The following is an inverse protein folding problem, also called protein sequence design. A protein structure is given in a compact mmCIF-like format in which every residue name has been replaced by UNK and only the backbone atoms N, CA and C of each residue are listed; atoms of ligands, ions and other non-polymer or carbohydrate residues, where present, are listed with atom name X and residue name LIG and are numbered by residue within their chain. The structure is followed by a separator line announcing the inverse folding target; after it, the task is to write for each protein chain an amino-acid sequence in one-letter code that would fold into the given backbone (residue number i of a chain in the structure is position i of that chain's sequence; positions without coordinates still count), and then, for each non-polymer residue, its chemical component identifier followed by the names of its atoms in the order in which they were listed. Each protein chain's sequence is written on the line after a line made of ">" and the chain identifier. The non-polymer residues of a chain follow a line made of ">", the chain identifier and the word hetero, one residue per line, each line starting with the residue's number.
data_IF_961015760604
#
_entry.id   IF_961015760604
#
_cell.length_a   1.000
_cell.length_b   1.000
_cell.length_c   1.000
_cell.angle_alpha   90.00
_cell.angle_beta   90.00
_cell.angle_gamma   90.00
#
_symmetry.space_group_name_H-M   'P 1'
#
loop_
_entity.id
_entity.type
_entity.pdbx_description
1 polymer ?
#
# COMPACT_ATOMS: atom_id res chain seq x y z
N UNK A 1 -33.32 25.96 -5.20
CA UNK A 1 -32.70 25.60 -4.16
C UNK A 1 -33.05 24.45 -3.10
N UNK A 2 -32.49 23.56 -2.92
CA UNK A 2 -33.08 22.31 -2.35
C UNK A 2 -32.29 22.27 -1.03
N UNK A 3 -32.55 22.33 0.00
CA UNK A 3 -31.79 22.42 1.41
C UNK A 3 -31.21 21.07 1.52
N UNK A 4 -30.06 21.38 1.44
CA UNK A 4 -29.15 19.97 2.42
C UNK A 4 -29.65 19.77 3.65
N UNK A 5 -29.85 18.58 4.26
CA UNK A 5 -30.47 17.91 5.39
C UNK A 5 -29.09 18.02 5.83
N UNK A 6 -28.76 19.10 6.87
CA UNK A 6 -27.68 19.14 8.06
C UNK A 6 -27.76 17.88 9.09
N UNK A 7 -26.92 17.00 8.56
CA UNK A 7 -26.78 15.61 9.57
C UNK A 7 -26.46 16.24 11.15
N UNK A 8 -27.16 15.79 11.73
CA UNK A 8 -26.76 15.82 13.22
C UNK A 8 -25.60 15.77 13.60
N UNK A 9 -24.70 16.59 14.51
CA UNK A 9 -23.06 16.83 14.64
C UNK A 9 -23.15 15.42 15.52
N UNK A 10 -22.38 14.51 14.60
CA UNK A 10 -21.58 12.96 15.24
C UNK A 10 -21.10 13.74 16.47
N UNK A 11 -20.94 12.49 17.36
CA UNK A 11 -20.60 12.93 18.91
C UNK A 11 -19.15 13.06 18.44
N UNK A 12 -18.49 14.20 19.57
CA UNK A 12 -17.17 14.99 19.34
C UNK A 12 -16.50 13.96 19.96
N UNK A 13 -15.13 13.23 19.87
CA UNK A 13 -14.11 12.68 20.32
C UNK A 13 -12.95 13.66 20.44
N UNK A 14 -12.10 13.02 21.99
CA UNK A 14 -10.86 13.07 21.73
C UNK A 14 -9.92 11.90 21.26
N UNK A 15 -9.19 11.93 20.16
CA UNK A 15 -8.93 10.65 19.75
C UNK A 15 -7.02 10.71 19.63
N UNK A 16 -6.56 10.15 20.25
CA UNK A 16 -4.73 9.74 20.27
C UNK A 16 -4.42 8.65 19.16
N UNK A 17 -3.60 9.38 17.89
CA UNK A 17 -3.24 8.89 17.12
C UNK A 17 -1.90 8.57 17.37
N UNK A 18 -1.15 7.18 17.25
CA UNK A 18 0.02 6.87 18.04
C UNK A 18 0.91 6.96 16.21
N UNK A 19 1.66 7.33 16.18
CA UNK A 19 3.04 7.57 15.26
C UNK A 19 2.55 8.84 13.39
N UNK A 20 3.44 9.44 13.69
CA UNK A 20 3.36 10.90 13.17
C UNK A 20 4.07 10.07 11.85
N UNK A 21 4.01 8.80 11.18
CA UNK A 21 4.42 8.54 9.79
C UNK A 21 3.15 8.84 8.28
N UNK A 22 2.71 8.84 7.23
CA UNK A 22 2.12 9.35 6.75
C UNK A 22 0.84 8.99 6.65
N UNK A 23 0.54 7.44 6.58
CA UNK A 23 -0.48 6.66 7.13
C UNK A 23 -1.38 7.98 8.99
N UNK A 24 -0.33 7.54 9.77
CA UNK A 24 -0.94 8.49 10.46
C UNK A 24 -1.27 9.23 10.88
N UNK A 25 -0.60 10.73 10.27
CA UNK A 25 -0.67 12.37 9.75
C UNK A 25 -2.07 11.75 9.19
N UNK A 26 -2.16 11.13 7.71
CA UNK A 26 -3.47 11.39 7.13
C UNK A 26 -4.61 11.03 8.08
N UNK A 27 -4.76 9.72 8.57
CA UNK A 27 -5.96 9.49 9.82
C UNK A 27 -6.23 10.58 11.09
N UNK A 28 -5.17 11.59 11.34
CA UNK A 28 -5.63 12.16 12.16
C UNK A 28 -5.90 13.53 11.43
N UNK A 29 -5.28 14.15 10.41
CA UNK A 29 -5.69 15.32 9.48
C UNK A 29 -7.53 14.72 8.75
N UNK A 30 -8.09 13.30 8.71
CA UNK A 30 -9.10 13.16 8.75
C UNK A 30 -10.00 13.49 9.21
N UNK A 31 -9.75 12.62 10.36
CA UNK A 31 -10.36 13.04 12.00
C UNK A 31 -10.73 14.36 12.66
N UNK A 32 -9.55 15.54 12.70
CA UNK A 32 -9.61 16.76 12.23
C UNK A 32 -10.60 17.19 11.83
N UNK A 33 -10.83 16.81 10.11
CA UNK A 33 -11.68 17.47 9.42
C UNK A 33 -13.22 16.95 9.54
N UNK A 34 -13.57 15.92 10.71
CA UNK A 34 -14.53 15.24 11.67
C UNK A 34 -15.04 16.12 12.05
N UNK A 35 -14.23 16.61 12.56
CA UNK A 35 -14.34 18.01 13.61
C UNK A 35 -13.84 17.64 15.29
N UNK A 36 -13.66 15.70 15.32
CA UNK A 36 -12.62 15.39 16.21
C UNK A 36 -11.17 16.16 16.86
N UNK A 37 -11.26 16.35 18.16
CA UNK A 37 -9.82 16.49 18.64
C UNK A 37 -8.84 15.40 18.76
N UNK A 38 -7.95 15.69 18.13
CA UNK A 38 -7.03 14.75 17.79
C UNK A 38 -5.59 14.98 18.33
N UNK A 39 -5.16 14.50 19.22
CA UNK A 39 -3.09 14.50 19.78
C UNK A 39 -2.87 13.47 19.36
N UNK A 40 -1.95 13.92 18.25
CA UNK A 40 -1.01 12.73 17.44
C UNK A 40 0.55 12.25 18.39
N UNK A 41 0.93 11.43 18.50
CA UNK A 41 1.96 11.46 19.29
C UNK A 41 3.15 10.15 18.53
N UNK A 42 4.16 10.89 18.46
CA UNK A 42 5.49 9.90 17.63
C UNK A 42 6.46 9.93 18.87
N UNK A 43 7.51 9.14 19.17
CA UNK A 43 8.53 9.25 19.68
C UNK A 43 9.69 9.85 18.82
N UNK A 44 9.85 10.28 17.58
CA UNK A 44 10.67 11.03 16.77
C UNK A 44 9.79 11.99 16.29
N UNK A 45 10.57 12.77 15.49
CA UNK A 45 9.87 14.17 14.33
C UNK A 45 9.25 13.66 13.67
N UNK A 46 7.71 14.18 13.02
CA UNK A 46 7.23 13.18 12.01
C UNK A 46 8.05 13.14 10.98
N UNK A 47 6.91 11.77 10.24
CA UNK A 47 7.80 10.91 9.28
C UNK A 47 9.34 10.31 8.84
N UNK A 48 9.76 10.62 10.72
CA UNK A 48 11.26 9.95 10.68
C UNK A 48 11.84 8.17 10.61
N UNK A 49 10.27 8.18 10.51
CA UNK A 49 10.08 6.30 10.53
C UNK A 49 10.36 5.79 9.13
N UNK A 50 9.29 4.75 8.96
CA UNK A 50 9.59 4.10 7.10
C UNK A 50 9.25 5.25 5.98
N UNK A 51 8.33 6.12 6.96
CA UNK A 51 8.09 7.53 6.20
C UNK A 51 9.23 8.14 5.48
N UNK A 52 10.11 8.32 5.86
CA UNK A 52 11.47 8.81 5.39
C UNK A 52 11.97 8.88 4.44
N UNK A 53 12.67 7.35 4.24
CA UNK A 53 13.15 6.86 3.44
C UNK A 53 12.44 6.10 1.93
N UNK A 54 11.07 6.14 2.25
CA UNK A 54 10.22 5.58 1.22
C UNK A 54 10.77 5.97 -0.49
N UNK A 55 10.34 5.07 -1.36
CA UNK A 55 10.32 5.01 -2.77
C UNK A 55 9.33 6.45 -3.41
N UNK A 56 8.80 7.54 -2.88
CA UNK A 56 8.09 8.26 -3.47
C UNK A 56 7.79 8.07 -4.92
N UNK A 57 7.40 7.03 -5.25
CA UNK A 57 6.00 6.47 -5.80
C UNK A 57 4.54 6.49 -5.13
N UNK A 58 3.81 6.46 -5.82
CA UNK A 58 2.09 6.13 -5.43
C UNK A 58 1.72 5.05 -6.20
N UNK A 59 1.93 3.92 -6.07
CA UNK A 59 2.07 2.63 -6.20
C UNK A 59 0.37 2.18 -6.59
N UNK A 60 -0.48 2.94 -7.49
CA UNK A 60 -1.73 2.40 -7.43
C UNK A 60 -1.79 0.99 -7.95
N UNK A 61 -1.23 0.72 -9.35
CA UNK A 61 -1.04 -0.38 -9.77
C UNK A 61 -0.86 -1.82 -8.56
N UNK A 62 -0.21 -1.46 -7.39
CA UNK A 62 0.53 -2.49 -6.90
C UNK A 62 -0.66 -3.25 -6.13
N UNK A 63 -1.66 -3.97 -6.82
CA UNK A 63 -3.31 -4.10 -6.17
C UNK A 63 -3.15 -6.07 -6.47
N UNK A 64 -2.30 -6.85 -6.72
CA UNK A 64 -2.13 -8.19 -6.71
C UNK A 64 -1.64 -8.80 -6.17
N UNK A 65 -1.86 -9.64 -5.20
CA UNK A 65 -1.87 -10.18 -3.97
C UNK A 65 -0.10 -10.94 -3.62
N UNK A 66 0.82 -10.78 -3.38
CA UNK A 66 2.25 -11.06 -3.34
C UNK A 66 2.36 -12.41 -3.01
N UNK A 67 1.30 -12.91 -1.79
CA UNK A 67 0.91 -14.22 -2.32
C UNK A 67 0.14 -14.86 -2.75
N UNK A 68 1.59 -15.27 -4.15
CA UNK A 68 0.68 -16.24 -5.40
C UNK A 68 1.99 -17.43 -5.53
N UNK A 69 0.90 -18.36 -6.39
CA UNK A 69 1.97 -19.73 -6.52
C UNK A 69 3.13 -19.21 -7.29
N UNK A 70 3.15 -18.25 -8.47
CA UNK A 70 4.73 -17.81 -8.94
C UNK A 70 5.53 -17.29 -7.90
N UNK A 71 5.09 -16.32 -7.44
CA UNK A 71 6.17 -15.75 -6.06
C UNK A 71 6.72 -16.81 -4.94
N UNK A 72 5.88 -17.57 -4.51
CA UNK A 72 5.85 -18.32 -3.67
C UNK A 72 7.16 -19.66 -4.05
N UNK A 73 6.92 -20.44 -5.15
CA UNK A 73 7.64 -21.23 -5.67
C UNK A 73 9.23 -20.33 -6.22
N UNK A 74 9.27 -19.12 -6.18
CA UNK A 74 10.51 -18.40 -5.86
C UNK A 74 11.56 -17.98 -4.05
N UNK A 75 10.59 -17.63 -3.80
CA UNK A 75 10.67 -17.59 -1.99
C UNK A 75 11.97 -18.96 -1.80
N UNK A 76 12.13 -19.62 -2.16
CA UNK A 76 13.29 -20.71 -1.75
C UNK A 76 14.73 -20.42 -2.55
N UNK A 77 14.41 -20.28 -3.18
CA UNK A 77 15.41 -19.42 -4.31
C UNK A 77 16.18 -18.58 -4.10
N UNK A 78 15.56 -17.54 -3.47
CA UNK A 78 15.56 -15.85 -2.79
C UNK A 78 16.20 -16.18 -1.83
N UNK A 79 15.94 -17.15 -0.52
CA UNK A 79 16.13 -17.43 0.80
C UNK A 79 18.05 -17.94 0.60
N UNK A 80 18.10 -18.94 -0.34
CA UNK A 80 19.40 -19.29 -0.72
C UNK A 80 20.47 -18.47 -1.47
N UNK A 81 19.94 -17.22 -2.04
CA UNK A 81 20.42 -16.38 -2.65
C UNK A 81 21.33 -15.10 -1.47
N UNK A 82 22.60 -15.19 -1.86
CA UNK A 82 23.51 -13.95 -1.13
C UNK A 82 22.31 -12.49 -1.17
N UNK A 83 22.40 -12.35 -1.99
CA UNK A 83 21.88 -11.19 -2.71
C UNK A 83 20.43 -11.12 -3.11
N UNK A 84 19.33 -12.43 -2.46
CA UNK A 84 18.21 -12.65 -2.52
C UNK A 84 17.39 -11.30 -1.95
N UNK A 85 16.38 -10.83 -2.35
CA UNK A 85 15.48 -9.94 -1.80
C UNK A 85 14.62 -10.48 -0.94
N UNK A 86 14.77 -11.86 -0.36
CA UNK A 86 14.24 -12.23 1.26
C UNK A 86 15.25 -12.82 1.89
N UNK A 87 15.14 -11.70 3.43
CA UNK A 87 16.12 -12.69 4.31
C UNK A 87 15.00 -13.23 5.52
N UNK A 88 15.54 -14.34 6.22
CA UNK A 88 14.70 -14.66 7.31
C UNK A 88 15.71 -15.44 7.88
N UNK A 89 16.24 -15.08 9.20
CA UNK A 89 16.91 -15.20 9.97
C UNK A 89 16.28 -16.61 10.27
N UNK A 90 17.54 -17.77 10.55
CA UNK A 90 17.19 -18.93 11.10
C UNK A 90 16.32 -19.33 12.33
N UNK A 91 16.99 -18.76 13.01
CA UNK A 91 16.67 -18.78 14.93
C UNK A 91 15.20 -18.42 14.94
N UNK A 92 14.50 -17.64 13.75
CA UNK A 92 13.42 -16.70 13.64
C UNK A 92 12.00 -17.61 13.15
N UNK A 93 12.54 -18.56 11.96
CA UNK A 93 11.83 -19.40 11.61
C UNK A 93 10.78 -20.12 12.47
N UNK A 94 10.93 -20.78 13.52
CA UNK A 94 9.97 -21.00 14.03
C UNK A 94 8.79 -20.69 14.68
N UNK A 95 9.00 -19.09 15.03
CA UNK A 95 7.89 -18.22 15.38
C UNK A 95 7.52 -17.67 14.70
N UNK A 96 8.00 -17.85 12.75
CA UNK A 96 6.94 -17.19 11.55
C UNK A 96 6.28 -17.96 11.28
N UNK A 97 6.68 -19.77 11.30
CA UNK A 97 6.08 -20.70 10.60
C UNK A 97 4.32 -20.96 10.60
N UNK A 98 3.49 -20.58 11.63
CA UNK A 98 2.49 -20.50 12.04
C UNK A 98 1.92 -19.45 10.87
N UNK A 99 2.85 -18.44 10.80
CA UNK A 99 1.68 -17.31 9.81
C UNK A 99 2.75 -17.38 8.27
N UNK A 100 3.48 -18.19 8.27
CA UNK A 100 3.94 -18.46 6.59
C UNK A 100 3.46 -19.30 6.03
N UNK A 101 2.58 -20.42 6.86
CA UNK A 101 1.40 -21.66 6.64
C UNK A 101 0.50 -21.03 6.39
N UNK A 102 -0.35 -19.43 6.77
CA UNK A 102 -1.20 -19.13 6.64
C UNK A 102 -1.42 -18.29 5.07
N UNK A 103 0.29 -17.71 5.25
CA UNK A 103 0.38 -16.76 4.21
C UNK A 103 0.70 -17.42 2.58
N UNK A 104 1.34 -18.69 2.76
CA UNK A 104 1.54 -19.60 1.52
C UNK A 104 -0.35 -20.33 1.38
N UNK A 105 -0.83 -20.79 2.25
CA UNK A 105 -2.37 -21.04 2.23
C UNK A 105 -3.32 -19.97 1.51
N UNK A 106 -3.25 -18.77 1.87
CA UNK A 106 -3.87 -18.02 1.06
C UNK A 106 -3.67 -17.52 -0.04
N UNK A 107 -2.25 -17.77 -0.76
CA UNK A 107 -1.85 -17.89 -1.94
C UNK A 107 -1.86 -18.62 -2.99
N UNK A 108 -2.44 -20.26 -2.63
CA UNK A 108 -3.32 -21.13 -3.38
C UNK A 108 -4.61 -20.89 -3.41
N UNK A 109 -5.68 -19.76 -2.41
CA UNK A 109 -6.66 -20.16 -2.66
C UNK A 109 -7.14 -19.25 -4.12
N UNK A 110 -8.31 -19.56 -4.97
CA UNK A 110 -8.69 -20.04 -6.44
C UNK A 110 -9.11 -18.55 -6.88
N UNK A 111 -9.53 -17.52 -5.21
CA UNK A 111 -9.92 -16.24 -5.56
C UNK A 111 -8.83 -15.15 -5.84
N UNK A 112 -7.93 -15.55 -6.42
CA UNK A 112 -6.94 -13.75 -6.36
C UNK A 112 -7.46 -13.15 -7.50
N UNK A 113 -7.71 -13.40 -8.35
CA UNK A 113 -8.11 -12.40 -9.44
C UNK A 113 -9.07 -11.07 -8.47
N UNK A 114 -10.49 -12.00 -7.98
CA UNK A 114 -11.29 -11.28 -6.97
C UNK A 114 -10.89 -10.42 -5.75
N UNK A 115 -9.49 -11.10 -5.63
CA UNK A 115 -9.34 -10.18 -4.61
C UNK A 115 -8.17 -9.10 -4.90
N UNK A 116 -7.98 -9.51 -5.85
CA UNK A 116 -6.72 -8.50 -6.96
C UNK A 116 -8.29 -7.23 -6.82
N UNK A 117 -8.84 -7.30 -7.28
CA UNK A 117 -9.85 -6.25 -8.04
C UNK A 117 -10.78 -5.64 -7.13
N UNK A 118 -11.02 -6.34 -5.18
CA UNK A 118 -11.41 -5.56 -4.55
C UNK A 118 -10.36 -4.39 -3.81
N UNK A 119 -8.99 -5.15 -3.42
CA UNK A 119 -8.14 -4.13 -3.71
C UNK A 119 -7.78 -2.78 -4.45
N UNK A 120 -7.68 -3.05 -5.61
CA UNK A 120 -8.08 -2.32 -6.50
C UNK A 120 -8.85 -1.14 -6.51
N UNK A 121 -10.25 -1.75 -6.36
CA UNK A 121 -11.46 -1.05 -6.21
C UNK A 121 -11.00 0.29 -4.63
N UNK A 122 -10.37 -0.16 -3.77
CA UNK A 122 -9.84 0.62 -2.68
C UNK A 122 -8.82 1.76 -2.81
N UNK A 123 -7.95 1.41 -4.07
CA UNK A 123 -7.23 2.21 -4.66
C UNK A 123 -7.51 3.16 -5.63
N UNK A 124 -8.50 3.34 -5.92
CA UNK A 124 -9.04 3.87 -7.14
C UNK A 124 -8.89 5.29 -7.29
N UNK A 125 -8.81 6.07 -6.18
CA UNK A 125 -8.99 7.26 -6.02
C UNK A 125 -7.53 7.91 -5.49
N UNK A 126 -6.76 6.78 -5.21
CA UNK A 126 -5.16 7.17 -4.41
C UNK A 126 -4.93 8.15 -5.06
N UNK A 127 -4.90 8.30 -6.38
CA UNK A 127 -4.18 9.36 -7.18
C UNK A 127 -4.62 10.74 -6.97
N UNK A 128 -6.34 10.72 -7.19
CA UNK A 128 -6.77 12.10 -7.36
C UNK A 128 -6.71 11.98 -6.07
N UNK A 129 -7.08 11.63 -4.68
CA UNK A 129 -7.05 12.14 -3.18
C UNK A 129 -5.76 12.17 -3.05
N UNK A 130 -4.75 11.99 -3.48
CA UNK A 130 -3.30 12.40 -3.06
C UNK A 130 -3.21 14.02 -3.68
N UNK A 131 -3.31 14.22 -4.72
CA UNK A 131 -3.08 15.86 -5.59
C UNK A 131 -4.15 16.76 -4.82
N UNK A 132 -5.33 16.45 -4.80
CA UNK A 132 -6.13 17.46 -3.46
C UNK A 132 -5.55 17.27 -2.28
N UNK A 133 -4.87 16.39 -1.87
CA UNK A 133 -4.10 16.72 -0.47
C UNK A 133 -2.76 17.70 -0.72
N UNK A 134 -2.01 17.17 -1.56
CA UNK A 134 -0.90 18.39 -1.97
C UNK A 134 -1.67 19.60 -2.57
N UNK A 135 -2.48 19.79 -2.96
CA UNK A 135 -3.24 20.85 -2.82
C UNK A 135 -3.48 21.97 -1.75
N UNK A 136 -4.08 21.35 -1.11
CA UNK A 136 -4.79 21.38 0.35
C UNK A 136 -3.34 21.99 1.27
N UNK A 137 -2.51 21.32 0.81
CA UNK A 137 -1.22 21.34 1.72
C UNK A 137 -0.19 22.55 0.66
N UNK A 138 -0.63 23.08 -0.03
CA UNK A 138 -0.23 24.31 -0.68
C UNK A 138 1.31 23.63 -1.28
N UNK A 139 1.27 22.20 -1.77
CA UNK A 139 2.67 21.35 -2.10
C UNK A 139 2.52 20.57 -3.05
N UNK A 140 1.54 21.00 -3.79
CA UNK A 140 0.84 20.53 -5.74
C UNK A 140 2.50 20.12 -6.44
N UNK A 141 3.57 20.96 -6.19
CA UNK A 141 4.68 21.01 -6.85
C UNK A 141 5.79 19.66 -6.54
N UNK A 142 5.20 19.30 -5.47
CA UNK A 142 5.78 17.81 -5.05
C UNK A 142 5.57 16.72 -5.81
N UNK A 143 4.07 16.95 -5.89
CA UNK A 143 3.85 15.80 -7.25
C UNK A 143 3.47 15.71 -8.24
N UNK A 144 5.05 15.05 -9.39
CA UNK A 144 5.12 14.99 -10.50
C UNK A 144 4.48 13.55 -11.13
N UNK A 145 3.60 13.96 -12.38
CA UNK A 145 3.25 13.05 -13.08
C UNK A 145 4.09 12.46 -14.54
N UNK A 146 4.33 11.23 -14.09
CA UNK A 146 5.34 10.42 -15.21
C UNK A 146 5.10 9.30 -15.18
N UNK A 147 5.69 8.90 -17.11
CA UNK A 147 5.23 7.34 -17.18
C UNK A 147 5.92 6.50 -16.25
N UNK A 148 5.88 5.31 -15.83
CA UNK A 148 6.35 4.14 -15.58
C UNK A 148 7.11 2.78 -16.55
N UNK A 149 8.30 3.20 -16.41
CA UNK A 149 8.88 1.97 -17.40
C UNK A 149 9.80 0.89 -16.69
N UNK A 150 9.05 -0.15 -17.01
CA UNK A 150 9.58 -1.42 -16.54
C UNK A 150 10.60 -1.96 -17.75
N UNK A 151 12.04 -2.68 -17.15
CA UNK A 151 12.56 -3.01 -18.23
C UNK A 151 13.15 -4.15 -17.20
N UNK A 152 13.56 -4.68 -18.95
CA UNK A 152 14.00 -6.70 -18.24
C UNK A 152 15.09 -6.57 -19.04
N UNK A 153 16.12 -7.26 -18.22
CA UNK A 153 17.40 -7.93 -19.18
C UNK A 153 17.06 -8.80 -19.90
N UNK A 154 16.01 -9.48 -20.16
CA UNK A 154 16.06 -10.61 -20.96
C UNK A 154 14.44 -10.57 -21.49
N UNK A 155 14.49 -11.29 -22.47
CA UNK A 155 13.15 -11.33 -23.11
C UNK A 155 12.26 -12.34 -22.00
N UNK A 156 13.00 -13.42 -21.51
CA UNK A 156 12.05 -14.72 -20.64
C UNK A 156 11.68 -14.30 -19.63
N UNK A 157 11.90 -13.08 -18.68
CA UNK A 157 11.78 -11.87 -18.14
C UNK A 157 11.05 -11.35 -17.88
N UNK A 158 10.89 -10.80 -19.40
CA UNK A 158 9.47 -9.65 -19.55
C UNK A 158 8.45 -10.58 -19.53
N UNK A 159 8.55 -11.75 -20.38
CA UNK A 159 7.27 -13.03 -20.93
C UNK A 159 6.89 -13.39 -19.36
N UNK A 160 7.21 -13.78 -18.40
CA UNK A 160 6.83 -13.97 -17.42
C UNK A 160 5.91 -13.31 -16.46
N UNK A 161 6.10 -11.70 -16.96
CA UNK A 161 5.40 -10.85 -16.12
C UNK A 161 4.07 -10.56 -16.96
N UNK A 162 3.67 -11.32 -17.89
CA UNK A 162 2.70 -10.58 -19.26
C UNK A 162 1.25 -11.03 -18.53
N UNK A 163 1.33 -12.20 -17.58
CA UNK A 163 -0.22 -12.41 -17.22
C UNK A 163 -0.93 -11.14 -16.05
N UNK A 164 0.34 -10.86 -15.11
CA UNK A 164 0.17 -9.95 -14.14
C UNK A 164 -0.16 -8.17 -15.24
N UNK A 165 0.56 -8.15 -15.90
CA UNK A 165 0.56 -6.98 -17.34
C UNK A 165 -0.63 -6.87 -17.69
N UNK A 166 -1.26 -7.91 -17.90
CA UNK A 166 -2.46 -7.99 -18.82
C UNK A 166 -3.93 -7.60 -17.62
N UNK A 167 -3.62 -8.41 -16.53
CA UNK A 167 -4.43 -8.23 -15.45
C UNK A 167 -4.64 -6.77 -15.44
N UNK A 168 -3.49 -5.86 -15.38
CA UNK A 168 -3.20 -4.79 -15.50
C UNK A 168 -3.98 -3.98 -15.90
N UNK A 169 -3.75 -4.47 -17.15
CA UNK A 169 -4.46 -3.48 -18.32
C UNK A 169 -5.73 -3.51 -18.36
N UNK A 170 -6.69 -4.85 -17.84
CA UNK A 170 -7.93 -4.94 -17.89
C UNK A 170 -8.45 -4.12 -17.06
N UNK A 171 -7.99 -3.49 -15.64
CA UNK A 171 -8.29 -3.06 -14.91
C UNK A 171 -8.14 -1.86 -14.85
N UNK A 172 -7.47 -1.01 -16.38
CA UNK A 172 -7.18 0.45 -16.21
C UNK A 172 -5.74 0.92 -15.94
N UNK A 173 -4.89 0.07 -16.18
CA UNK A 173 -3.59 0.38 -15.60
C UNK A 173 -2.44 0.02 -16.62
#
# INVERSE_FOLDING_TARGET
>A
MSSESLQSPGKIFHVAVVGAGVIGVLCALKLQKEGHAVTLIDRDAPARGCSFGKARILARSSFMPLSNPSSIFQVPKWLFKADGPLKIKISYLPQLIPWLYKYIKAGFCADLEARGAALAQLTTHCVEDYLCLAKSAGCSDLVVIIDYLQVYRTRKAMLNVNHDMAVRRGLGF
#
